data_IF_306552618399
#
_entry.id   IF_306552618399
#
_cell.length_a   1.000
_cell.length_b   1.000
_cell.length_c   1.000
_cell.angle_alpha   90.00
_cell.angle_beta   90.00
_cell.angle_gamma   90.00
#
_symmetry.space_group_name_H-M   'P 1'
#
loop_
_entity.id
_entity.type
_entity.pdbx_description
1 polymer ?
#
# COMPACT_ATOMS: atom_id res chain seq x y z
N UNK A 1 8.79 11.02 -14.41
CA UNK A 1 9.42 10.03 -13.57
C UNK A 1 9.03 8.67 -14.56
N UNK A 2 10.26 7.79 -14.99
CA UNK A 2 9.29 6.68 -15.67
C UNK A 2 8.99 5.55 -14.25
N UNK A 3 8.03 4.62 -14.46
CA UNK A 3 7.49 3.33 -13.24
C UNK A 3 8.92 2.59 -12.93
N UNK A 4 9.83 2.44 -14.34
CA UNK A 4 11.29 1.59 -12.99
C UNK A 4 11.93 2.68 -12.07
N UNK A 5 12.23 4.01 -12.46
CA UNK A 5 12.78 5.09 -11.70
C UNK A 5 11.93 4.80 -9.98
N UNK A 6 10.16 5.09 -10.41
CA UNK A 6 9.58 5.14 -9.08
C UNK A 6 10.02 3.54 -8.36
N UNK A 7 9.55 2.42 -9.19
CA UNK A 7 10.06 1.12 -8.48
C UNK A 7 11.30 1.44 -7.45
N UNK A 8 12.57 1.52 -8.22
CA UNK A 8 14.16 1.90 -7.28
C UNK A 8 13.46 2.51 -6.16
N UNK A 9 12.83 4.13 -6.43
CA UNK A 9 13.04 4.63 -5.25
C UNK A 9 12.21 3.76 -3.97
N UNK A 10 10.74 3.11 -4.45
CA UNK A 10 10.28 2.18 -3.55
C UNK A 10 11.12 1.02 -3.05
N UNK A 11 11.82 0.93 -3.60
CA UNK A 11 12.55 -0.74 -3.20
C UNK A 11 13.59 -0.23 -2.28
N UNK A 12 14.14 0.43 -2.58
CA UNK A 12 15.51 1.42 -1.50
C UNK A 12 14.76 2.15 -0.32
N UNK A 13 13.81 2.84 -0.52
CA UNK A 13 13.04 3.32 1.40
C UNK A 13 13.00 2.00 1.78
N UNK A 14 12.31 1.27 1.44
CA UNK A 14 11.38 0.02 2.16
C UNK A 14 12.67 -1.07 2.64
N UNK A 15 13.99 -0.81 1.73
CA UNK A 15 14.82 -1.82 2.19
C UNK A 15 14.77 -2.68 3.40
N UNK A 16 14.92 -3.93 3.51
CA UNK A 16 15.54 -4.25 5.46
C UNK A 16 14.01 -4.29 6.32
N UNK A 17 13.00 -3.76 5.44
CA UNK A 17 11.57 -3.83 6.72
C UNK A 17 11.16 -4.90 7.39
N UNK A 18 11.03 -5.02 8.68
CA UNK A 18 10.82 -6.55 8.80
C UNK A 18 9.47 -7.33 8.62
N UNK A 19 8.97 -8.12 8.72
CA UNK A 19 8.61 -9.36 8.46
C UNK A 19 6.97 -9.18 9.51
N UNK A 20 5.94 -8.78 9.42
CA UNK A 20 4.74 -8.66 10.51
C UNK A 20 4.75 -9.65 10.96
N UNK A 21 4.15 -9.66 12.16
CA UNK A 21 4.35 -10.69 13.08
C UNK A 21 2.30 -10.91 13.63
N UNK A 22 1.83 -10.07 13.52
CA UNK A 22 0.03 -9.80 13.87
C UNK A 22 -0.87 -10.27 13.01
N UNK A 23 -1.34 -8.82 12.21
CA UNK A 23 -2.08 -9.17 10.72
C UNK A 23 -1.27 -9.30 9.54
N UNK A 24 -1.41 -10.33 9.02
CA UNK A 24 -0.42 -10.83 7.93
C UNK A 24 -1.31 -10.97 6.83
N UNK A 25 -0.99 -10.73 5.20
CA UNK A 25 -1.72 -10.72 4.39
C UNK A 25 -3.06 -11.15 4.44
N UNK A 26 -2.88 -12.57 4.15
CA UNK A 26 -3.94 -13.70 4.29
C UNK A 26 -4.94 -13.23 5.07
N UNK A 27 -4.63 -13.07 6.35
CA UNK A 27 -5.10 -12.54 7.81
C UNK A 27 -6.23 -11.74 7.86
N UNK A 28 -5.71 -10.76 6.59
CA UNK A 28 -6.55 -9.18 6.94
C UNK A 28 -6.96 -9.28 5.64
N UNK A 29 -7.39 -10.27 4.88
CA UNK A 29 -8.15 -10.63 3.78
C UNK A 29 -9.23 -11.05 4.38
N UNK A 30 -8.98 -12.65 4.81
CA UNK A 30 -10.16 -12.99 5.63
C UNK A 30 -10.81 -12.45 6.72
N UNK A 31 -10.38 -11.04 7.70
CA UNK A 31 -11.15 -10.21 7.99
C UNK A 31 -11.92 -9.30 7.38
N UNK A 32 -11.69 -9.12 5.78
CA UNK A 32 -12.75 -7.91 4.83
C UNK A 32 -13.89 -8.91 4.72
N UNK A 33 -13.81 -10.81 4.44
CA UNK A 33 -14.51 -11.51 4.77
C UNK A 33 -15.32 -11.90 6.16
N UNK A 34 -14.78 -11.10 6.79
CA UNK A 34 -15.57 -11.48 8.48
C UNK A 34 -15.10 -12.96 8.66
N UNK A 35 -13.82 -13.67 8.53
CA UNK A 35 -13.20 -14.47 9.34
C UNK A 35 -12.47 -14.24 10.24
N UNK A 36 -13.43 -13.88 11.65
CA UNK A 36 -12.17 -13.35 12.97
C UNK A 36 -11.12 -14.65 13.13
N UNK A 37 -12.28 -16.15 12.96
CA UNK A 37 -11.89 -17.07 14.23
C UNK A 37 -10.60 -17.69 13.60
N UNK A 38 -9.91 -18.07 12.36
CA UNK A 38 -9.36 -18.45 11.50
C UNK A 38 -7.66 -18.18 11.54
N UNK A 39 -7.23 -17.13 12.00
CA UNK A 39 -5.86 -16.34 11.78
C UNK A 39 -5.03 -17.23 11.48
N UNK A 40 -5.02 -18.21 12.26
CA UNK A 40 -4.05 -19.02 12.11
C UNK A 40 -3.53 -20.24 11.15
N UNK A 41 -4.88 -20.82 10.39
CA UNK A 41 -5.08 -21.19 8.94
C UNK A 41 -4.43 -19.98 8.11
N UNK A 42 -5.31 -18.89 7.67
CA UNK A 42 -4.93 -18.27 6.49
C UNK A 42 -3.29 -17.57 7.06
N UNK A 43 -3.07 -17.19 7.88
CA UNK A 43 -1.40 -16.88 8.28
C UNK A 43 -0.39 -17.97 7.70
N UNK A 44 -1.08 -19.69 7.75
CA UNK A 44 0.17 -20.84 7.05
C UNK A 44 0.27 -20.33 5.60
N UNK A 45 -0.58 -19.53 5.40
CA UNK A 45 -0.95 -18.97 3.35
C UNK A 45 0.29 -18.24 3.19
N UNK A 46 0.64 -17.21 4.32
CA UNK A 46 1.60 -16.07 3.81
C UNK A 46 2.97 -16.54 3.56
N UNK A 47 3.32 -15.79 3.04
CA UNK A 47 5.02 -15.85 2.42
C UNK A 47 5.57 -15.13 3.89
N UNK A 48 6.63 -16.32 3.89
CA UNK A 48 7.87 -16.08 5.14
C UNK A 48 9.21 -15.26 4.13
N UNK A 49 9.32 -14.17 4.80
CA UNK A 49 10.60 -13.68 3.93
C UNK A 49 10.81 -12.22 3.65
N UNK A 50 11.34 -11.97 2.85
CA UNK A 50 11.75 -10.22 2.14
C UNK A 50 10.31 -9.79 1.60
N UNK A 51 9.94 -8.27 1.89
CA UNK A 51 8.42 -8.16 1.22
C UNK A 51 8.38 -8.15 -0.26
N UNK A 52 9.82 -7.81 -0.88
CA UNK A 52 10.04 -7.79 -2.18
C UNK A 52 9.71 -9.21 -2.88
N UNK A 53 9.62 -10.15 -2.39
CA UNK A 53 9.87 -11.68 -2.77
C UNK A 53 8.21 -12.30 -2.21
N UNK A 54 7.66 -11.22 -2.03
CA UNK A 54 5.92 -11.79 -1.52
C UNK A 54 5.24 -12.03 -3.15
N UNK A 55 4.69 -13.45 -2.83
CA UNK A 55 4.19 -13.43 -4.43
C UNK A 55 3.26 -12.81 -4.98
N UNK A 56 3.30 -12.33 -6.23
CA UNK A 56 1.83 -11.40 -6.98
C UNK A 56 0.89 -12.34 -6.92
N UNK A 57 0.39 -13.41 -6.89
CA UNK A 57 -0.31 -14.02 -6.92
C UNK A 57 -1.30 -13.75 -5.25
N UNK A 58 -0.70 -13.44 -4.06
CA UNK A 58 -0.84 -13.21 -2.23
C UNK A 58 -1.65 -11.85 -3.00
N UNK A 59 -0.62 -10.89 -3.58
CA UNK A 59 -1.51 -9.78 -3.65
C UNK A 59 -2.59 -9.35 -4.37
N UNK A 60 -2.51 -10.34 -5.37
CA UNK A 60 -3.89 -10.02 -6.47
C UNK A 60 -5.39 -10.61 -5.67
N UNK A 61 -4.80 -11.93 -5.50
CA UNK A 61 -6.29 -12.43 -4.50
C UNK A 61 -6.48 -11.59 -3.08
N UNK A 62 -5.46 -10.85 -2.56
CA UNK A 62 -5.61 -10.10 -1.39
C UNK A 62 -5.79 -8.45 -1.72
N UNK A 63 -6.34 -8.46 -2.71
CA UNK A 63 -6.40 -6.56 -3.03
C UNK A 63 -6.87 -5.44 -2.05
N UNK A 64 -7.84 -6.16 -1.06
CA UNK A 64 -8.67 -5.16 0.27
C UNK A 64 -7.90 -5.49 0.96
N UNK A 65 -6.97 -6.28 1.00
CA UNK A 65 -6.14 -6.77 2.52
C UNK A 65 -5.64 -5.54 3.19
N UNK A 66 -5.27 -4.79 2.69
CA UNK A 66 -4.01 -3.40 2.87
C UNK A 66 -5.18 -2.34 3.88
N UNK A 67 -6.13 -2.34 4.12
CA UNK A 67 -7.50 -1.78 5.30
C UNK A 67 -6.93 -2.14 6.08
N UNK A 68 -7.20 -3.58 6.53
CA UNK A 68 -7.05 -4.82 7.81
C UNK A 68 -5.84 -4.54 8.18
N UNK A 69 -4.51 -4.74 7.56
CA UNK A 69 -3.29 -4.69 7.90
C UNK A 69 -2.55 -3.46 9.46
N UNK A 70 -2.55 -3.88 10.31
CA UNK A 70 -1.72 -2.97 10.84
C UNK A 70 -0.50 -2.37 10.85
N UNK A 71 -0.14 -1.16 11.90
CA UNK A 71 1.57 -0.44 10.93
C UNK A 71 2.61 -1.23 10.95
N UNK A 72 2.71 -2.43 11.03
CA UNK A 72 3.78 -3.36 10.80
C UNK A 72 3.50 -4.07 9.31
N UNK A 73 2.41 -4.30 9.25
CA UNK A 73 1.77 -4.79 8.22
C UNK A 73 1.79 -3.96 7.26
N UNK A 74 1.47 -3.07 7.35
CA UNK A 74 1.32 -1.60 6.08
C UNK A 74 2.42 -1.34 5.64
N UNK A 75 3.60 -1.13 6.59
CA UNK A 75 4.84 -0.83 6.28
C UNK A 75 5.38 -1.83 5.73
N UNK A 76 4.60 -3.26 5.90
CA UNK A 76 5.49 -4.67 4.94
C UNK A 76 5.34 -4.30 3.75
N UNK A 77 4.02 -4.65 3.70
CA UNK A 77 3.16 -5.09 2.81
C UNK A 77 2.53 -3.72 1.00
N UNK A 78 2.46 -2.64 1.54
CA UNK A 78 2.49 -1.53 1.24
C UNK A 78 3.43 -1.45 -0.12
N UNK A 79 4.92 -1.53 -0.07
CA UNK A 79 5.62 -1.47 -0.93
C UNK A 79 5.55 -2.67 -1.64
N UNK A 80 5.32 -3.39 -1.53
CA UNK A 80 4.97 -4.73 -2.82
C UNK A 80 3.55 -4.22 -3.22
N UNK A 81 2.68 -3.93 -2.87
CA UNK A 81 1.17 -3.40 -3.56
C UNK A 81 1.73 -2.06 -4.69
N UNK A 82 2.63 -1.52 -4.40
CA UNK A 82 2.71 -0.11 -5.21
C UNK A 82 3.41 -0.60 -6.13
N UNK A 83 4.96 -1.63 -6.24
CA UNK A 83 5.46 -1.99 -7.06
C UNK A 83 4.25 -2.37 -7.75
N UNK A 84 3.56 -3.72 -7.63
CA UNK A 84 2.68 -4.54 -8.22
C UNK A 84 1.58 -3.89 -9.14
N UNK A 85 0.78 -2.81 -8.47
CA UNK A 85 0.08 -2.07 -8.91
C UNK A 85 0.86 -0.98 -10.04
N UNK A 86 1.82 -0.59 -9.60
CA UNK A 86 2.76 0.27 -11.22
C UNK A 86 2.77 -0.82 -12.35
N UNK A 87 3.36 -2.16 -12.17
CA UNK A 87 3.63 -3.17 -13.34
C UNK A 87 2.37 -3.49 -13.43
N UNK A 88 1.10 -3.80 -13.31
CA UNK A 88 -0.20 -4.31 -13.34
C UNK A 88 -1.01 -3.02 -14.29
N UNK A 89 -0.48 -1.65 -14.73
CA UNK A 89 -1.81 -0.42 -14.57
C UNK A 89 -2.04 -0.70 -16.29
N UNK A 90 -3.45 -0.64 -16.39
CA UNK A 90 -4.17 -0.83 -17.29
C UNK A 90 -4.47 -2.55 -17.82
N UNK A 91 -3.86 -3.17 -16.74
CA UNK A 91 -4.36 -4.70 -16.91
C UNK A 91 -5.47 -5.27 -16.51
N UNK A 92 -6.29 -6.08 -16.44
CA UNK A 92 -7.62 -6.83 -15.57
C UNK A 92 -6.73 -7.57 -14.44
N UNK A 93 -5.56 -7.02 -14.16
CA UNK A 93 -5.39 -7.81 -12.79
C UNK A 93 -5.50 -6.71 -11.57
N UNK A 94 -5.37 -6.04 -12.03
CA UNK A 94 -5.67 -4.63 -10.99
C UNK A 94 -7.09 -4.22 -10.97
N UNK A 95 -8.26 -4.68 -10.66
CA UNK A 95 -9.85 -4.45 -11.04
C UNK A 95 -10.27 -3.43 -9.98
N UNK A 96 -9.11 -2.74 -9.09
CA UNK A 96 -10.05 -1.28 -8.70
C UNK A 96 -8.22 -0.92 -7.87
N UNK A 97 -8.30 0.32 -7.79
CA UNK A 97 -7.38 1.17 -6.93
C UNK A 97 -7.41 0.80 -5.34
N UNK A 98 -7.82 -0.36 -4.99
CA UNK A 98 -7.30 -0.38 -3.63
C UNK A 98 -5.59 0.00 -2.72
N UNK A 99 -5.30 0.17 -3.31
CA UNK A 99 -3.33 0.25 -3.34
C UNK A 99 -3.26 1.74 -2.97
N UNK A 100 -4.13 2.41 -4.32
CA UNK A 100 -4.05 3.90 -3.93
C UNK A 100 -5.19 4.20 -2.90
N UNK A 101 -6.39 3.81 -2.69
CA UNK A 101 -6.99 4.17 -1.42
C UNK A 101 -6.44 3.72 -0.46
N UNK A 102 -5.58 3.11 -0.23
CA UNK A 102 -4.95 2.84 0.75
C UNK A 102 -4.17 4.76 1.79
N UNK A 103 -3.59 4.99 0.51
CA UNK A 103 -2.75 6.05 0.96
C UNK A 103 -3.97 7.23 1.28
N UNK A 104 -5.35 7.04 1.56
CA UNK A 104 -6.31 8.09 1.90
C UNK A 104 -6.03 8.66 3.76
N UNK A 105 -5.26 9.79 3.50
CA UNK A 105 -5.38 10.50 5.05
C UNK A 105 -6.21 10.51 5.60
N UNK A 106 -8.17 10.63 4.93
CA UNK A 106 -9.25 10.54 5.44
C UNK A 106 -9.91 11.89 6.40
N UNK A 107 -8.86 13.24 5.85
CA UNK A 107 -8.79 14.06 6.61
C UNK A 107 -10.58 14.80 7.07
N UNK A 108 -11.54 14.30 6.68
CA UNK A 108 -13.14 14.50 7.10
C UNK A 108 -13.73 13.81 7.78
N UNK A 109 -12.63 12.79 8.06
CA UNK A 109 -13.61 11.71 9.86
C UNK A 109 -11.81 11.66 10.42
N UNK A 110 -12.22 12.07 11.74
CA UNK A 110 -11.79 12.04 12.55
C UNK A 110 -11.25 10.41 13.16
N UNK A 111 -11.43 10.08 12.94
CA UNK A 111 -11.12 8.54 13.67
C UNK A 111 -10.49 7.36 12.59
N UNK A 112 -10.57 7.82 11.23
CA UNK A 112 -10.23 7.28 10.22
C UNK A 112 -8.76 7.95 9.65
N UNK A 113 -8.86 9.19 10.10
CA UNK A 113 -7.59 10.10 10.29
C UNK A 113 -6.02 9.55 11.38
N UNK A 114 -6.98 9.51 12.25
CA UNK A 114 -6.25 9.23 13.50
C UNK A 114 -6.08 7.40 13.37
N UNK A 115 -6.06 6.77 12.71
CA UNK A 115 -5.87 5.03 12.23
C UNK A 115 -5.20 5.44 11.34
N UNK A 116 -4.82 6.34 9.84
CA UNK A 116 -4.16 6.41 9.29
C UNK A 116 -2.80 6.84 9.84
N UNK A 117 -2.84 7.74 10.68
CA UNK A 117 -1.61 8.32 11.15
C UNK A 117 -1.04 7.07 12.09
N UNK A 118 -1.43 6.14 12.76
CA UNK A 118 -1.03 4.99 13.68
C UNK A 118 -0.81 4.16 12.41
N UNK A 119 -1.32 4.22 11.22
CA UNK A 119 -1.06 3.00 10.56
C UNK A 119 0.49 3.45 10.24
N UNK A 120 1.16 5.18 9.54
CA UNK A 120 2.05 4.96 9.25
C UNK A 120 2.89 5.60 9.96
N UNK A 121 2.60 5.60 11.40
CA UNK A 121 3.53 6.07 12.37
C UNK A 121 4.84 5.19 12.54
N UNK A 122 5.36 4.11 11.61
CA UNK A 122 6.48 3.48 11.72
C UNK A 122 7.25 3.97 10.08
N UNK A 123 7.17 4.79 9.48
CA UNK A 123 7.49 4.78 8.05
C UNK A 123 8.62 6.36 8.44
N UNK A 124 9.60 5.50 7.80
CA UNK A 124 10.63 7.03 8.04
C UNK A 124 10.31 7.72 7.07
N UNK A 125 10.55 8.78 6.82
CA UNK A 125 10.61 10.08 5.89
C UNK A 125 11.08 10.20 4.70
N UNK A 126 11.88 8.61 4.25
CA UNK A 126 11.93 8.11 2.88
C UNK A 126 11.07 7.25 2.49
N UNK A 127 10.54 6.61 3.16
CA UNK A 127 9.60 5.69 3.02
C UNK A 127 7.99 6.92 2.71
N UNK A 128 7.95 7.72 3.69
CA UNK A 128 6.40 8.72 3.13
C UNK A 128 7.28 9.52 1.80
N UNK A 129 8.31 9.88 1.46
CA UNK A 129 9.02 10.34 0.50
C UNK A 129 8.37 8.91 -0.55
N UNK A 130 8.83 8.12 -0.65
CA UNK A 130 7.99 6.92 -1.58
C UNK A 130 6.85 6.92 -2.06
N UNK A 131 5.94 6.86 -0.89
CA UNK A 131 4.57 7.21 -0.83
C UNK A 131 4.37 8.44 -1.59
N UNK A 132 4.78 9.21 -1.51
CA UNK A 132 4.29 10.38 -2.03
C UNK A 132 4.31 10.76 -3.26
N UNK A 133 5.56 10.48 -3.66
CA UNK A 133 6.01 9.89 -5.22
C UNK A 133 5.20 8.83 -6.04
N UNK A 134 4.78 7.99 -5.64
CA UNK A 134 3.84 7.06 -5.68
C UNK A 134 2.15 7.97 -6.19
N UNK A 135 1.42 8.63 -4.98
CA UNK A 135 0.44 8.96 -5.31
C UNK A 135 0.98 10.24 -6.44
N UNK A 136 1.76 10.87 -6.05
CA UNK A 136 2.12 11.81 -7.44
C UNK A 136 2.11 11.40 -8.36
N UNK A 137 2.44 9.97 -9.12
CA UNK A 137 2.83 9.56 -10.33
C UNK A 137 1.41 8.90 -10.73
N UNK A 138 0.66 8.77 -9.59
CA UNK A 138 -1.25 7.92 -10.06
C UNK A 138 -1.51 9.51 -10.41
N UNK A 139 -1.41 10.47 -9.66
CA UNK A 139 -1.45 11.96 -10.39
C UNK A 139 -1.64 12.95 -10.99
N UNK A 140 -0.72 12.24 -11.98
CA UNK A 140 -0.31 12.72 -13.46
C UNK A 140 -0.16 11.50 -14.45
N UNK A 141 -0.70 10.37 -13.79
CA UNK A 141 -1.23 9.43 -14.83
C UNK A 141 -2.37 9.96 -16.28
N UNK A 142 -1.85 9.76 -17.49
CA UNK A 142 -2.23 10.46 -18.55
C UNK A 142 -3.49 9.09 -19.10
N UNK A 143 -3.25 8.25 -18.60
CA UNK A 143 -3.62 7.11 -19.41
C UNK A 143 -5.27 6.41 -18.60
N UNK A 144 -5.49 7.21 -17.90
CA UNK A 144 -6.92 7.52 -17.15
C UNK A 144 -7.00 5.75 -16.24
N UNK A 145 -6.08 4.82 -16.23
CA UNK A 145 -5.77 3.94 -15.39
C UNK A 145 -5.97 3.96 -14.33
N UNK A 146 -5.56 5.20 -13.41
CA UNK A 146 -5.57 5.11 -11.93
C UNK A 146 -6.78 6.21 -12.22
N UNK A 147 -7.43 6.52 -10.52
CA UNK A 147 -8.27 7.75 -10.39
C UNK A 147 -7.59 8.49 -9.67
N UNK A 148 -7.37 8.73 -11.19
CA UNK A 148 -6.60 10.11 -10.94
C UNK A 148 -7.13 11.68 -10.64
N UNK A 149 -8.10 12.09 -10.24
CA UNK A 149 -8.99 13.15 -9.38
C UNK A 149 -8.28 12.22 -7.96
N UNK A 150 -8.80 11.84 -7.62
CA UNK A 150 -8.83 11.15 -6.29
C UNK A 150 -7.49 11.63 -5.97
N UNK A 151 -6.31 10.99 -6.46
CA UNK A 151 -5.07 11.40 -6.79
C UNK A 151 -4.15 12.70 -6.51
N UNK A 152 -4.79 13.87 -7.23
CA UNK A 152 -4.47 14.91 -7.41
C UNK A 152 -4.55 15.19 -6.40
N UNK A 153 -5.64 15.10 -5.46
CA UNK A 153 -6.63 15.53 -4.25
C UNK A 153 -5.77 15.32 -3.41
N UNK A 154 -5.52 13.85 -3.09
CA UNK A 154 -4.69 13.24 -2.14
C UNK A 154 -3.33 14.10 -2.15
N UNK A 155 -2.76 13.91 -3.48
CA UNK A 155 -1.16 14.32 -3.11
C UNK A 155 -1.15 16.36 -3.02
N UNK A 156 -1.83 16.75 -3.50
CA UNK A 156 -2.41 18.48 -3.32
C UNK A 156 -2.14 19.11 -1.66
N UNK A 157 -3.20 17.98 -0.69
CA UNK A 157 -3.75 18.30 0.24
C UNK A 157 -2.83 17.49 1.29
N UNK A 158 -2.24 16.33 1.25
CA UNK A 158 -1.57 15.79 2.08
C UNK A 158 -0.32 15.56 1.62
N UNK A 159 -0.12 14.33 0.55
CA UNK A 159 1.46 13.83 0.17
C UNK A 159 2.28 14.47 -0.05
N UNK A 160 1.74 16.07 -0.66
CA UNK A 160 3.22 16.77 -1.59
C UNK A 160 3.96 17.27 -0.38
N UNK A 161 3.18 17.50 1.21
CA UNK A 161 4.60 17.43 2.02
C UNK A 161 5.93 17.07 2.11
N UNK A 162 5.61 15.96 2.18
CA UNK A 162 6.84 15.03 1.45
C UNK A 162 7.62 14.59 0.70
N UNK A 163 7.20 15.72 -0.62
CA UNK A 163 8.36 16.11 -1.86
C UNK A 163 9.06 16.84 -1.01
N UNK A 164 10.60 16.08 -0.82
CA UNK A 164 11.93 17.16 -0.75
C UNK A 164 12.55 16.46 0.32
N UNK A 165 11.96 15.75 1.57
CA UNK A 165 12.83 15.44 2.72
C UNK A 165 13.93 14.53 2.35
#
# INVERSE_FOLDING_TARGET
MSIEELINIIEKAFDGVPQPEDITLHVAEAHDDYDYEHDKEHRRKDYIGRWQDVPKEHIRKCQSALSFVNKTGMRFYLPAYMIWYLKNLGSDEVWSDHTLYSLDNHAKDPKLAEYHKERFSLFTPEQLSACAAFVKFCANDETDFTDTYFAKKKYERYWSQYEKI
#
